data_IF_497478484458
#
_entry.id   IF_497478484458
#
_cell.length_a   1.000
_cell.length_b   1.000
_cell.length_c   1.000
_cell.angle_alpha   90.00
_cell.angle_beta   90.00
_cell.angle_gamma   90.00
#
_symmetry.space_group_name_H-M   'P 1'
#
loop_
_entity.id
_entity.type
_entity.pdbx_description
1 polymer ?
#
# COMPACT_ATOMS: atom_id res chain seq x y z
N UNK A 1 35.01 -49.10 87.21
CA UNK A 1 34.58 -49.47 85.56
C UNK A 1 33.52 -49.00 85.42
N UNK A 2 33.42 -47.46 85.02
CA UNK A 2 32.15 -46.15 84.65
C UNK A 2 32.55 -45.95 83.08
N UNK A 3 31.72 -46.45 82.19
CA UNK A 3 31.78 -45.43 81.35
C UNK A 3 31.30 -44.06 81.06
N UNK A 4 31.72 -43.03 80.69
CA UNK A 4 30.68 -41.72 80.39
C UNK A 4 30.93 -41.82 78.90
N UNK A 5 29.35 -41.50 78.72
CA UNK A 5 28.74 -41.08 77.59
C UNK A 5 28.59 -39.87 77.37
N UNK A 6 29.64 -39.12 76.10
CA UNK A 6 29.92 -38.02 75.50
C UNK A 6 28.61 -37.53 74.71
N UNK A 7 27.61 -36.91 75.07
CA UNK A 7 26.42 -36.16 74.77
C UNK A 7 26.96 -35.30 73.39
N UNK A 8 25.83 -35.65 72.27
CA UNK A 8 26.07 -35.16 71.39
C UNK A 8 25.99 -33.60 71.11
N UNK A 9 26.86 -32.96 70.18
CA UNK A 9 26.79 -31.21 70.33
C UNK A 9 26.24 -30.96 68.95
N UNK A 10 24.68 -30.56 68.60
CA UNK A 10 24.07 -30.40 67.84
C UNK A 10 24.55 -29.32 66.67
N UNK A 11 24.82 -29.26 65.72
CA UNK A 11 25.73 -28.41 64.86
C UNK A 11 24.07 -28.47 64.06
N UNK A 12 24.27 -26.79 64.24
CA UNK A 12 22.82 -26.09 63.84
C UNK A 12 23.70 -25.86 62.29
N UNK A 13 22.79 -26.42 61.56
CA UNK A 13 22.96 -25.72 59.60
C UNK A 13 22.43 -24.72 59.85
N UNK A 14 23.50 -23.79 59.23
CA UNK A 14 23.40 -22.42 58.61
C UNK A 14 22.59 -22.50 56.96
N UNK A 15 20.93 -22.06 57.03
CA UNK A 15 20.54 -22.32 56.24
C UNK A 15 21.14 -21.12 55.25
N UNK A 16 21.29 -21.90 53.67
CA UNK A 16 21.83 -21.30 52.68
C UNK A 16 20.38 -20.22 52.22
N UNK A 17 20.42 -18.95 52.91
CA UNK A 17 19.91 -18.23 51.99
C UNK A 17 19.86 -17.84 50.36
N UNK A 18 18.58 -18.65 49.67
CA UNK A 18 18.79 -18.55 47.96
C UNK A 18 18.44 -16.98 47.53
N UNK A 19 19.15 -16.71 47.24
CA UNK A 19 19.53 -15.39 47.03
C UNK A 19 19.08 -15.29 45.12
N UNK A 20 17.36 -15.47 45.39
CA UNK A 20 16.32 -15.52 44.17
C UNK A 20 17.27 -13.97 43.44
N UNK A 21 18.33 -14.74 42.18
CA UNK A 21 18.23 -13.71 40.93
C UNK A 21 16.80 -12.93 40.23
N UNK A 22 16.68 -11.47 40.50
CA UNK A 22 16.02 -10.59 39.75
C UNK A 22 16.05 -10.47 38.31
N UNK A 23 17.50 -10.83 38.27
CA UNK A 23 17.90 -10.32 37.03
C UNK A 23 17.39 -10.55 35.58
N UNK A 24 16.12 -11.76 35.30
CA UNK A 24 15.67 -12.39 34.27
C UNK A 24 14.79 -11.27 34.21
N UNK A 25 13.96 -11.11 34.89
CA UNK A 25 12.53 -10.56 34.54
C UNK A 25 13.05 -9.28 34.33
N UNK A 26 13.74 -8.34 34.33
CA UNK A 26 13.83 -6.86 33.94
C UNK A 26 14.39 -6.97 32.34
N UNK A 27 15.74 -7.85 32.24
CA UNK A 27 15.63 -8.09 30.76
C UNK A 27 14.52 -8.55 29.72
N UNK A 28 13.64 -9.75 30.13
CA UNK A 28 12.68 -10.23 29.57
C UNK A 28 11.46 -8.83 29.41
N UNK A 29 11.86 -8.25 30.33
CA UNK A 29 10.11 -7.08 30.26
C UNK A 29 10.44 -5.98 29.11
N UNK A 30 12.08 -5.38 29.73
CA UNK A 30 12.59 -4.59 28.09
C UNK A 30 12.48 -5.15 26.76
N UNK A 31 13.17 -6.34 26.82
CA UNK A 31 12.93 -7.18 25.30
C UNK A 31 10.65 -6.77 25.05
N UNK A 32 10.19 -7.31 25.53
CA UNK A 32 8.88 -7.47 25.10
C UNK A 32 8.44 -6.18 25.01
N UNK A 33 9.03 -5.18 26.03
CA UNK A 33 8.60 -3.48 25.70
C UNK A 33 9.02 -3.11 24.14
N UNK A 34 10.36 -3.28 23.99
CA UNK A 34 10.82 -2.78 22.88
C UNK A 34 10.41 -3.74 21.59
N UNK A 35 9.89 -4.88 21.26
CA UNK A 35 8.92 -5.10 20.69
C UNK A 35 7.59 -4.71 20.32
N UNK A 36 6.78 -4.80 21.29
CA UNK A 36 5.58 -3.39 21.37
C UNK A 36 6.21 -2.35 20.72
N UNK A 37 6.49 -1.68 21.08
CA UNK A 37 7.27 -0.23 20.50
C UNK A 37 7.75 -0.40 18.70
N UNK A 38 8.26 -1.43 18.53
CA UNK A 38 8.87 -1.54 17.03
C UNK A 38 7.32 -2.07 16.31
N UNK A 39 5.88 -2.75 17.10
CA UNK A 39 4.95 -3.18 16.24
C UNK A 39 4.32 -1.79 15.85
N UNK A 40 4.29 -0.81 16.60
CA UNK A 40 3.55 0.73 16.53
C UNK A 40 3.77 1.81 15.69
N UNK A 41 5.31 1.81 14.75
CA UNK A 41 4.71 2.50 14.08
C UNK A 41 4.26 2.27 12.89
N UNK A 42 3.82 3.60 12.95
CA UNK A 42 2.52 3.52 11.76
C UNK A 42 2.70 2.72 10.36
N UNK A 43 3.09 1.89 9.85
CA UNK A 43 3.15 1.44 8.29
C UNK A 43 2.07 2.14 7.92
N UNK A 44 2.94 3.21 6.83
CA UNK A 44 2.20 4.31 6.00
C UNK A 44 1.83 3.31 4.88
N UNK A 45 0.68 2.61 4.68
CA UNK A 45 0.19 1.77 3.85
C UNK A 45 -0.44 2.70 3.14
N UNK A 46 -0.64 3.10 1.86
CA UNK A 46 -0.97 3.63 1.02
C UNK A 46 -1.47 4.87 1.47
N UNK A 47 -0.87 5.84 0.23
CA UNK A 47 -1.36 7.45 0.38
C UNK A 47 -2.70 6.75 0.10
N UNK A 48 -3.85 7.94 0.93
CA UNK A 48 -5.44 7.68 0.30
C UNK A 48 -5.18 8.52 -0.97
N UNK A 49 -6.56 8.03 -1.57
CA UNK A 49 -7.05 8.99 -2.66
C UNK A 49 -7.09 10.33 -3.11
N UNK A 50 -7.65 10.88 -1.54
CA UNK A 50 -7.93 12.01 -1.12
C UNK A 50 -6.93 12.47 -0.72
N UNK A 51 -5.75 12.18 -0.63
CA UNK A 51 -4.43 12.83 -0.21
C UNK A 51 -3.84 13.74 -1.56
N UNK A 52 -4.56 12.64 -2.73
CA UNK A 52 -3.55 12.70 -4.14
C UNK A 52 -4.03 13.72 -4.94
N UNK A 53 -5.15 13.09 -5.33
CA UNK A 53 -5.92 13.07 -6.37
C UNK A 53 -7.10 14.29 -5.69
N UNK A 54 -8.28 14.56 -6.08
CA UNK A 54 -9.21 15.76 -6.32
C UNK A 54 -10.84 15.28 -7.38
N UNK A 55 -11.38 14.36 -6.17
CA UNK A 55 -12.66 14.19 -6.75
C UNK A 55 -13.68 15.18 -7.51
N UNK A 56 -13.20 16.57 -7.36
CA UNK A 56 -14.02 17.57 -8.11
C UNK A 56 -13.65 18.03 -9.29
N UNK A 57 -11.68 17.78 -9.28
CA UNK A 57 -11.62 17.85 -10.32
C UNK A 57 -11.47 16.61 -11.71
N UNK A 58 -11.95 16.23 -12.69
CA UNK A 58 -12.64 14.71 -12.65
C UNK A 58 -11.61 15.68 -14.53
N UNK A 59 -10.91 14.45 -15.15
CA UNK A 59 -10.05 14.50 -16.47
C UNK A 59 -10.52 14.32 -17.46
N UNK A 60 -10.32 14.05 -18.20
CA UNK A 60 -10.92 13.70 -19.24
C UNK A 60 -9.39 13.77 -21.01
N UNK A 61 -9.00 13.09 -20.91
CA UNK A 61 -7.81 13.58 -22.08
C UNK A 61 -7.63 12.21 -23.17
N UNK A 62 -6.79 12.73 -24.15
CA UNK A 62 -6.80 12.17 -25.18
C UNK A 62 -5.14 12.21 -25.42
N UNK A 63 -4.34 11.34 -25.54
CA UNK A 63 -2.76 11.03 -25.86
C UNK A 63 -2.38 9.57 -26.34
N UNK A 64 -1.32 10.12 -27.08
CA UNK A 64 -0.69 8.58 -27.08
C UNK A 64 0.23 8.09 -26.28
N UNK A 65 0.02 7.00 -26.22
CA UNK A 65 0.82 6.30 -24.88
C UNK A 65 2.37 6.55 -25.64
N UNK A 66 3.20 6.38 -24.43
CA UNK A 66 4.90 6.51 -24.56
C UNK A 66 5.35 5.46 -23.35
N UNK A 67 4.69 4.83 -22.62
CA UNK A 67 5.04 4.00 -21.41
C UNK A 67 4.25 3.63 -20.81
N UNK A 68 3.81 1.95 -20.30
CA UNK A 68 3.03 1.51 -19.31
C UNK A 68 4.23 0.93 -17.98
N UNK A 69 4.32 0.86 -17.54
CA UNK A 69 4.88 0.57 -16.30
C UNK A 69 3.83 -0.38 -15.48
N UNK A 70 3.93 -1.75 -15.71
CA UNK A 70 2.95 -3.07 -15.14
C UNK A 70 3.88 -2.95 -13.66
N UNK A 71 3.20 -2.70 -12.52
CA UNK A 71 3.66 -2.76 -10.89
C UNK A 71 3.01 -2.85 -10.38
N UNK A 72 3.11 -3.43 -9.02
CA UNK A 72 2.42 -3.14 -7.66
C UNK A 72 3.20 -2.83 -6.80
N UNK A 73 2.53 -1.85 -5.82
CA UNK A 73 0.84 -1.96 -5.59
C UNK A 73 0.23 -1.06 -6.48
N UNK A 74 0.94 -0.41 -7.51
CA UNK A 74 0.21 0.65 -8.55
C UNK A 74 1.19 0.67 -9.62
N UNK A 75 0.65 0.02 -11.13
CA UNK A 75 0.88 0.40 -12.27
C UNK A 75 0.83 1.88 -12.82
N UNK A 76 1.56 2.35 -13.90
CA UNK A 76 1.52 3.53 -14.43
C UNK A 76 1.50 3.24 -15.72
N UNK A 77 0.80 4.34 -16.17
CA UNK A 77 0.36 4.66 -18.37
C UNK A 77 0.68 6.06 -18.40
N UNK A 78 1.51 6.39 -18.97
CA UNK A 78 2.17 7.80 -19.42
C UNK A 78 1.61 7.84 -21.01
N UNK A 79 0.80 9.24 -21.10
CA UNK A 79 0.52 9.35 -22.38
C UNK A 79 1.15 10.98 -22.98
N UNK A 80 1.25 11.06 -23.73
CA UNK A 80 1.44 12.87 -24.23
C UNK A 80 0.44 12.99 -25.17
N UNK A 81 -0.05 14.48 -24.59
CA UNK A 81 -1.02 14.91 -24.60
C UNK A 81 -1.08 16.21 -25.02
N UNK A 82 -1.20 16.35 -26.30
CA UNK A 82 -1.52 17.85 -26.76
C UNK A 82 -2.39 18.79 -26.32
N UNK A 83 -1.28 19.79 -25.59
CA UNK A 83 -2.76 21.11 -24.90
C UNK A 83 -3.42 21.81 -26.49
N UNK A 84 -4.38 22.97 -25.94
CA UNK A 84 -5.21 23.94 -26.72
C UNK A 84 -3.88 24.64 -27.86
N UNK A 85 -2.56 24.76 -27.03
CA UNK A 85 -1.47 25.53 -27.74
C UNK A 85 -0.28 24.84 -28.97
N UNK A 86 -0.78 23.74 -28.70
CA UNK A 86 -0.14 22.39 -29.49
C UNK A 86 1.14 22.07 -29.18
N UNK A 87 1.36 22.58 -27.50
CA UNK A 87 2.11 21.94 -26.66
C UNK A 87 2.37 20.56 -26.13
N UNK A 88 3.12 19.68 -26.46
CA UNK A 88 3.14 18.37 -25.88
C UNK A 88 3.47 18.59 -24.38
N UNK A 89 2.27 17.68 -23.77
CA UNK A 89 2.50 17.48 -21.99
C UNK A 89 2.80 15.84 -21.79
N UNK A 90 3.44 15.27 -20.96
CA UNK A 90 3.36 13.95 -20.85
C UNK A 90 2.96 13.80 -19.39
N UNK A 91 1.66 13.08 -19.28
CA UNK A 91 0.79 12.89 -18.32
C UNK A 91 1.08 11.41 -17.52
N UNK A 92 1.19 11.08 -16.35
CA UNK A 92 1.37 10.07 -15.80
C UNK A 92 0.11 9.71 -15.05
N UNK A 93 -1.03 8.63 -14.98
CA UNK A 93 -2.23 8.13 -14.78
C UNK A 93 -1.31 7.12 -13.86
N UNK A 94 -2.18 6.87 -12.79
CA UNK A 94 -1.56 5.81 -11.72
C UNK A 94 -3.11 4.79 -12.07
N UNK A 95 -2.87 3.66 -11.63
CA UNK A 95 -3.84 2.42 -12.38
C UNK A 95 -3.78 1.62 -11.13
N UNK A 96 -4.51 0.56 -11.08
CA UNK A 96 -4.86 -0.28 -10.16
C UNK A 96 -3.53 -1.07 -10.58
N UNK A 97 -3.13 -1.87 -9.18
CA UNK A 97 -1.72 -3.04 -9.03
C UNK A 97 -2.25 -3.64 -10.39
N UNK A 98 -0.81 -4.15 -10.92
CA UNK A 98 -0.69 -5.25 -11.92
C UNK A 98 -1.78 -6.34 -12.22
N UNK A 99 -1.45 -7.27 -11.18
CA UNK A 99 -2.45 -8.38 -10.99
C UNK A 99 -3.79 -7.74 -10.86
N UNK A 100 -4.50 -7.09 -10.16
CA UNK A 100 -5.62 -6.79 -10.24
C UNK A 100 -6.39 -6.51 -11.94
N UNK A 101 -5.85 -5.40 -12.61
CA UNK A 101 -5.92 -5.58 -14.17
C UNK A 101 -5.86 -6.32 -15.06
N UNK A 102 -5.07 -7.33 -15.14
CA UNK A 102 -4.86 -8.98 -15.61
C UNK A 102 -6.31 -9.35 -15.13
N UNK A 103 -6.59 -9.76 -13.95
CA UNK A 103 -7.88 -9.69 -13.96
C UNK A 103 -9.05 -9.72 -14.16
N UNK A 104 -9.10 -8.62 -14.36
CA UNK A 104 -9.98 -7.82 -15.22
C UNK A 104 -10.01 -7.49 -16.63
N UNK A 105 -9.00 -8.25 -17.40
CA UNK A 105 -8.46 -9.08 -18.58
C UNK A 105 -7.77 -7.93 -19.34
N UNK A 106 -7.47 -7.25 -18.49
CA UNK A 106 -5.97 -6.26 -19.49
C UNK A 106 -4.84 -7.21 -19.86
N UNK A 107 -4.23 -6.83 -20.96
CA UNK A 107 -3.12 -7.28 -21.95
C UNK A 107 -2.66 -6.42 -22.07
N UNK A 108 -0.97 -6.43 -22.27
CA UNK A 108 0.52 -5.33 -22.30
C UNK A 108 0.14 -4.97 -23.65
N UNK A 109 -0.53 -5.48 -24.80
CA UNK A 109 -0.73 -5.53 -25.98
C UNK A 109 -2.09 -4.71 -26.28
N UNK A 110 -3.48 -4.47 -25.47
CA UNK A 110 -4.22 -3.49 -25.64
C UNK A 110 -3.76 -2.11 -25.39
N UNK A 111 -2.33 -1.91 -24.97
CA UNK A 111 -2.20 0.08 -23.92
C UNK A 111 -0.57 -0.83 -24.71
N UNK A 112 0.12 -0.62 -25.32
CA UNK A 112 0.95 -0.98 -26.21
C UNK A 112 2.01 0.91 -26.14
N UNK A 113 2.76 1.05 -26.65
CA UNK A 113 3.40 2.51 -26.57
C UNK A 113 2.94 2.49 -27.85
N UNK A 114 2.49 3.97 -28.36
CA UNK A 114 2.20 4.50 -29.90
C UNK A 114 0.65 3.88 -29.86
N UNK A 115 -0.14 3.69 -29.23
CA UNK A 115 -1.66 3.62 -29.05
C UNK A 115 -1.91 4.65 -28.57
N UNK A 116 -3.25 5.46 -29.06
CA UNK A 116 -4.09 6.29 -29.19
C UNK A 116 -5.13 5.73 -28.23
N UNK A 117 -5.00 6.96 -27.36
CA UNK A 117 -6.15 6.51 -25.94
C UNK A 117 -6.60 7.65 -25.19
N UNK A 118 -8.04 7.73 -24.90
CA UNK A 118 -8.49 8.71 -23.79
C UNK A 118 -8.67 8.22 -22.45
N UNK A 119 -8.10 8.91 -22.10
CA UNK A 119 -8.05 8.67 -20.13
C UNK A 119 -8.77 9.25 -19.42
N UNK A 120 -9.79 8.94 -18.50
CA UNK A 120 -10.71 9.19 -18.04
C UNK A 120 -10.30 9.26 -16.23
N UNK A 121 -10.33 10.30 -15.69
CA UNK A 121 -10.32 10.12 -14.15
C UNK A 121 -10.04 11.80 -13.41
N UNK A 122 -9.24 11.24 -12.32
CA UNK A 122 -9.19 12.22 -11.69
C UNK A 122 -7.69 12.99 -11.40
N UNK A 123 -7.72 14.40 -11.49
CA UNK A 123 -6.40 15.30 -11.66
C UNK A 123 -5.55 14.94 -10.41
N UNK A 124 -4.12 15.21 -10.16
CA UNK A 124 -3.72 15.49 -8.97
C UNK A 124 -4.15 17.08 -8.06
N UNK A 125 -4.23 17.05 -6.97
CA UNK A 125 -3.75 18.02 -6.03
C UNK A 125 -3.00 19.15 -5.77
N UNK A 126 -1.64 18.80 -6.27
CA UNK A 126 -0.75 19.65 -6.60
C UNK A 126 -0.29 20.43 -8.01
N UNK A 127 -1.18 19.59 -8.97
CA UNK A 127 -1.31 20.80 -10.10
C UNK A 127 -0.47 20.46 -11.19
N UNK A 128 0.25 18.94 -10.83
CA UNK A 128 1.45 18.21 -11.80
C UNK A 128 0.57 17.64 -12.69
N UNK A 129 1.01 17.23 -14.15
CA UNK A 129 0.35 16.64 -14.81
C UNK A 129 0.71 14.97 -14.85
N UNK A 130 -0.29 14.89 -13.52
CA UNK A 130 -0.74 13.45 -12.86
C UNK A 130 -2.00 13.26 -12.63
N UNK A 131 -2.58 12.22 -12.74
CA UNK A 131 -3.92 11.99 -12.36
C UNK A 131 -4.13 10.40 -12.01
N UNK A 132 -5.06 10.18 -11.18
CA UNK A 132 -5.87 9.08 -10.79
C UNK A 132 -6.67 8.27 -12.18
N UNK A 133 -6.43 7.12 -12.86
CA UNK A 133 -7.24 6.68 -13.63
C UNK A 133 -8.53 6.06 -13.25
N UNK A 134 -9.27 6.48 -13.85
CA UNK A 134 -10.85 5.12 -13.51
C UNK A 134 -10.74 4.39 -15.04
N UNK A 135 -11.09 4.75 -16.16
CA UNK A 135 -11.44 4.13 -17.28
C UNK A 135 -10.06 5.04 -18.30
N UNK A 136 -9.81 3.98 -18.84
CA UNK A 136 -8.99 3.86 -20.62
C UNK A 136 -9.93 3.82 -21.53
N UNK A 137 -10.25 4.60 -22.87
CA UNK A 137 -11.26 4.41 -23.72
C UNK A 137 -10.05 3.81 -24.88
N UNK A 138 -10.01 2.76 -25.72
CA UNK A 138 -8.70 2.61 -27.19
C UNK A 138 -9.41 3.19 -27.85
N UNK A 139 -9.13 3.33 -29.15
CA UNK A 139 -9.07 3.82 -30.31
C UNK A 139 -10.24 2.49 -31.32
N UNK A 140 -10.74 1.71 -31.14
CA UNK A 140 -11.47 0.35 -31.37
C UNK A 140 -13.02 0.99 -30.15
N UNK A 141 -12.99 1.72 -29.65
CA UNK A 141 -13.81 2.00 -28.44
C UNK A 141 -14.27 1.04 -27.13
N UNK A 142 -13.36 0.35 -27.14
CA UNK A 142 -13.26 -0.69 -25.52
C UNK A 142 -13.00 0.32 -24.77
N UNK A 143 -13.65 0.00 -23.72
CA UNK A 143 -13.36 0.89 -22.68
C UNK A 143 -12.67 -0.52 -21.47
N UNK A 144 -11.85 -0.07 -20.59
CA UNK A 144 -10.69 -0.47 -19.47
C UNK A 144 -10.73 -0.05 -18.49
N UNK A 145 -11.81 -0.89 -17.63
CA UNK A 145 -11.67 -0.01 -16.12
C UNK A 145 -9.63 -0.56 -15.50
N UNK A 146 -9.46 1.16 -14.86
CA UNK A 146 -8.51 0.96 -14.51
C UNK A 146 -8.29 1.80 -13.07
N UNK A 147 -8.99 2.24 -12.65
CA UNK A 147 -9.34 2.71 -11.02
C UNK A 147 -9.85 1.70 -10.09
N UNK A 148 -9.51 1.73 -8.81
CA UNK A 148 -10.42 1.59 -8.17
C UNK A 148 -11.72 2.46 -7.86
N UNK A 149 -12.74 2.46 -7.58
CA UNK A 149 -13.96 3.23 -6.93
C UNK A 149 -13.26 3.97 -5.32
N UNK A 150 -13.09 5.53 -5.39
CA UNK A 150 -12.91 6.04 -4.84
C UNK A 150 -13.71 5.43 -3.14
N UNK A 151 -12.51 4.95 -2.21
CA UNK A 151 -13.33 4.33 -0.73
C UNK A 151 -13.49 5.44 -0.14
N UNK A 152 -13.37 6.65 -0.17
CA UNK A 152 -13.78 7.84 0.46
C UNK A 152 -15.18 8.37 0.50
N UNK A 153 -16.42 7.59 0.48
CA UNK A 153 -17.69 6.84 0.72
C UNK A 153 -18.35 7.87 -0.44
N UNK A 154 -17.32 7.72 -2.00
CA UNK A 154 -18.41 7.97 -3.21
C UNK A 154 -18.93 6.65 -3.62
N UNK A 155 -20.33 6.53 -3.80
CA UNK A 155 -20.86 5.90 -5.01
C UNK A 155 -20.23 5.50 -5.88
N UNK A 156 -20.28 3.91 -6.13
CA UNK A 156 -19.77 3.58 -7.76
C UNK A 156 -20.49 4.32 -8.82
N UNK A 157 -19.60 4.78 -9.86
CA UNK A 157 -20.78 4.77 -10.79
C UNK A 157 -21.18 3.49 -11.31
N UNK A 158 -22.63 4.38 -11.75
CA UNK A 158 -23.79 3.13 -12.05
C UNK A 158 -22.77 2.17 -13.33
N UNK A 159 -22.97 1.23 -12.99
CA UNK A 159 -22.62 -0.14 -14.13
C UNK A 159 -23.44 -0.24 -15.17
N UNK A 160 -23.19 0.94 -16.07
CA UNK A 160 -23.85 0.92 -17.50
C UNK A 160 -23.72 -0.07 -17.82
N UNK A 161 -24.84 -1.35 -17.81
CA UNK A 161 -24.96 -2.67 -17.84
C UNK A 161 -25.04 -2.70 -19.83
N UNK A 162 -24.02 -3.84 -19.70
CA UNK A 162 -23.58 -4.09 -21.19
C UNK A 162 -25.19 -5.20 -21.72
N UNK A 163 -25.34 -4.65 -23.27
CA UNK A 163 -26.49 -5.47 -23.87
C UNK A 163 -26.37 -7.05 -23.92
N UNK A 164 -26.57 -7.61 -23.64
CA UNK A 164 -27.02 -9.45 -23.59
C UNK A 164 -26.32 -9.35 -25.38
#
# INVERSE_FOLDING_TARGET
MTVRRCEGARVRRCGRARVRGCEGATVRSVFALAILAVTALPVRAHHSFSAEFDINKPIKLSGTITEVRWSNPHSWIYIDVKDESGKVVNWAFEMQPANALYRRGWRPTDVAAGTVVTVEGWASRNGSPTANTNTIVLSDGRRLFAGAPPTDGGAPPAEGGAPR
#
